data_IF_842944413855
#
_entry.id   IF_842944413855
#
_cell.length_a   1.000
_cell.length_b   1.000
_cell.length_c   1.000
_cell.angle_alpha   90.00
_cell.angle_beta   90.00
_cell.angle_gamma   90.00
#
_symmetry.space_group_name_H-M   'P 1'
#
loop_
_entity.id
_entity.type
_entity.pdbx_description
1 polymer ?
#
# COMPACT_ATOMS: atom_id res chain seq x y z
N UNK A 1 -36.21 -57.54 28.41
CA UNK A 1 -35.47 -56.95 29.18
C UNK A 1 -35.90 -55.80 30.01
N UNK A 2 -36.65 -55.77 30.86
CA UNK A 2 -36.22 -55.28 32.27
C UNK A 2 -36.15 -53.85 32.15
N UNK A 3 -37.05 -53.24 32.74
CA UNK A 3 -37.50 -52.68 34.07
C UNK A 3 -36.50 -51.20 34.40
N UNK A 4 -37.10 -49.97 34.14
CA UNK A 4 -36.30 -48.92 35.16
C UNK A 4 -36.88 -48.78 36.74
N UNK A 5 -36.50 -48.34 37.48
CA UNK A 5 -36.40 -46.86 37.71
C UNK A 5 -35.50 -45.55 38.14
N UNK A 6 -35.37 -44.28 37.86
CA UNK A 6 -35.72 -43.78 39.30
C UNK A 6 -35.91 -43.14 40.23
N UNK A 7 -36.12 -41.72 40.28
CA UNK A 7 -35.31 -41.00 41.43
C UNK A 7 -34.03 -39.70 41.24
N UNK A 8 -34.14 -38.73 41.87
CA UNK A 8 -34.77 -37.97 42.46
C UNK A 8 -34.44 -36.67 42.39
N UNK A 9 -34.77 -35.39 41.82
CA UNK A 9 -35.13 -33.83 42.66
C UNK A 9 -34.06 -33.42 43.28
N UNK A 10 -34.20 -32.53 42.93
CA UNK A 10 -34.26 -30.74 43.86
C UNK A 10 -34.15 -29.37 43.66
N UNK A 11 -34.62 -28.40 43.50
CA UNK A 11 -34.36 -27.38 43.37
C UNK A 11 -34.54 -26.63 44.94
N UNK A 12 -33.58 -25.74 45.18
CA UNK A 12 -33.77 -24.38 45.77
C UNK A 12 -32.41 -23.21 45.58
N UNK A 13 -33.17 -22.38 44.76
CA UNK A 13 -33.57 -20.98 45.67
C UNK A 13 -32.72 -19.79 45.62
N UNK A 14 -32.21 -18.68 44.77
CA UNK A 14 -31.77 -17.51 44.90
C UNK A 14 -33.03 -16.35 46.01
N UNK A 15 -31.28 -16.38 47.16
CA UNK A 15 -32.18 -15.17 47.52
C UNK A 15 -30.71 -13.91 48.09
N UNK A 16 -31.11 -12.44 47.03
CA UNK A 16 -29.88 -11.88 47.42
C UNK A 16 -30.36 -11.09 48.76
N UNK A 17 -29.40 -10.86 49.25
CA UNK A 17 -28.75 -9.44 50.42
C UNK A 17 -28.34 -8.52 50.11
N UNK A 18 -28.59 -7.47 49.99
CA UNK A 18 -27.47 -6.32 49.70
C UNK A 18 -27.73 -5.55 51.13
N UNK A 19 -26.20 -5.30 51.35
CA UNK A 19 -25.56 -4.51 51.88
C UNK A 19 -24.58 -3.08 51.71
N UNK A 20 -25.22 -2.37 52.09
CA UNK A 20 -24.95 -0.45 51.82
C UNK A 20 -23.62 -0.37 51.81
N UNK A 21 -23.05 1.01 50.80
CA UNK A 21 -21.85 2.26 51.83
C UNK A 21 -20.91 1.97 51.37
N UNK A 22 -20.28 3.08 50.89
CA UNK A 22 -19.28 3.80 50.25
C UNK A 22 -18.01 3.52 51.54
N UNK A 23 -16.53 3.68 50.87
CA UNK A 23 -15.67 4.38 51.20
C UNK A 23 -14.41 4.33 50.56
N UNK A 24 -14.05 5.71 50.23
CA UNK A 24 -12.87 5.77 48.98
C UNK A 24 -11.47 5.41 49.43
N UNK A 25 -10.23 5.03 49.15
CA UNK A 25 -8.83 5.31 48.62
C UNK A 25 -8.21 4.05 49.73
N UNK A 26 -7.61 2.89 49.23
CA UNK A 26 -5.94 2.46 49.22
C UNK A 26 -5.34 2.67 47.77
N UNK A 27 -4.20 3.45 48.01
CA UNK A 27 -3.37 3.11 46.51
C UNK A 27 -2.35 2.24 47.04
N UNK A 28 -2.45 1.31 45.67
CA UNK A 28 -1.34 0.37 45.48
C UNK A 28 -0.10 0.94 44.68
N UNK A 29 0.46 1.67 44.59
CA UNK A 29 1.81 1.76 44.25
C UNK A 29 2.24 0.75 42.97
N UNK A 30 1.55 0.08 42.09
CA UNK A 30 2.72 -0.47 41.16
C UNK A 30 3.02 -0.09 40.20
N UNK A 31 4.50 -0.16 40.30
CA UNK A 31 5.33 0.33 39.11
C UNK A 31 5.05 -0.22 38.38
N UNK A 32 4.14 0.55 37.47
CA UNK A 32 4.06 -0.65 35.76
C UNK A 32 5.20 0.19 35.19
N UNK A 33 6.41 -1.02 34.86
CA UNK A 33 7.18 -0.43 33.71
C UNK A 33 6.18 -0.40 32.45
N UNK A 34 5.61 0.59 31.85
CA UNK A 34 5.50 1.15 30.78
C UNK A 34 6.33 0.71 29.96
N UNK A 35 6.96 -0.66 29.63
CA UNK A 35 7.24 -0.68 27.98
C UNK A 35 6.53 0.06 27.22
N UNK A 36 6.34 1.13 27.12
CA UNK A 36 5.76 1.76 25.81
C UNK A 36 6.11 1.01 24.63
N UNK A 37 5.48 0.41 23.52
CA UNK A 37 5.64 0.00 22.72
C UNK A 37 5.18 1.51 21.83
N UNK A 38 6.03 2.49 21.93
CA UNK A 38 5.55 3.50 21.37
C UNK A 38 5.29 2.97 19.32
N UNK A 39 3.94 2.90 19.12
CA UNK A 39 3.00 3.26 18.41
C UNK A 39 3.76 4.45 17.74
N UNK A 40 4.26 4.58 16.78
CA UNK A 40 5.00 5.90 16.45
C UNK A 40 3.58 6.80 15.62
N UNK A 41 3.06 7.95 16.49
CA UNK A 41 2.12 8.90 16.61
C UNK A 41 2.60 9.27 15.00
N UNK A 42 1.21 9.16 14.21
CA UNK A 42 0.32 9.60 12.77
C UNK A 42 0.75 11.09 12.64
N UNK A 43 1.77 11.57 12.47
CA UNK A 43 1.79 12.73 12.11
C UNK A 43 3.25 13.17 10.97
N UNK A 44 3.01 12.70 10.01
CA UNK A 44 3.66 13.01 8.30
C UNK A 44 2.32 13.63 7.84
N UNK A 45 2.55 14.96 7.90
CA UNK A 45 2.31 16.13 6.80
C UNK A 45 3.03 16.52 5.96
N UNK A 46 3.92 17.07 5.70
CA UNK A 46 3.83 17.13 4.09
C UNK A 46 4.52 16.71 2.87
N UNK A 47 3.79 15.44 2.45
CA UNK A 47 3.85 15.56 0.79
C UNK A 47 2.46 15.91 0.17
N UNK A 48 2.86 16.68 -1.14
CA UNK A 48 1.60 17.36 -1.55
C UNK A 48 1.57 17.41 -3.33
N UNK A 49 2.26 16.06 -3.64
CA UNK A 49 2.08 15.71 -5.15
C UNK A 49 0.56 15.99 -5.64
N UNK A 50 0.93 16.59 -7.07
CA UNK A 50 -0.07 17.04 -7.78
C UNK A 50 -0.02 16.08 -9.06
N UNK A 51 0.04 15.02 -8.50
CA UNK A 51 -0.45 13.25 -9.88
C UNK A 51 -2.21 13.20 -9.53
N UNK A 52 -2.45 13.39 -10.67
CA UNK A 52 -3.98 13.36 -11.03
C UNK A 52 -4.30 12.72 -12.30
N UNK A 53 -5.46 11.73 -12.45
CA UNK A 53 -5.69 10.78 -13.53
C UNK A 53 -7.01 11.03 -14.63
N UNK A 54 -7.06 11.03 -15.80
CA UNK A 54 -8.07 11.02 -17.06
C UNK A 54 -8.52 9.42 -16.50
N UNK A 55 -9.75 9.06 -16.65
CA UNK A 55 -9.73 7.74 -17.08
C UNK A 55 -10.67 7.68 -18.14
N UNK A 56 -10.37 7.79 -19.36
CA UNK A 56 -11.09 7.58 -20.88
C UNK A 56 -12.30 6.66 -20.89
N UNK A 57 -13.34 6.57 -20.71
CA UNK A 57 -14.71 5.79 -21.23
C UNK A 57 -14.76 5.84 -22.53
N UNK A 58 -15.53 4.85 -22.45
CA UNK A 58 -16.83 4.81 -23.94
C UNK A 58 -17.81 5.34 -23.41
N UNK A 59 -19.00 6.39 -24.60
CA UNK A 59 -19.81 7.01 -24.20
C UNK A 59 -21.10 5.65 -23.91
N UNK A 60 -20.81 4.64 -24.46
CA UNK A 60 -22.08 3.36 -24.34
C UNK A 60 -21.25 2.27 -23.94
N UNK A 61 -20.49 2.10 -22.36
CA UNK A 61 -19.59 0.79 -22.31
C UNK A 61 -20.58 -0.16 -22.03
N UNK A 62 -19.94 -1.22 -22.81
CA UNK A 62 -20.30 -2.85 -22.25
C UNK A 62 -20.22 -3.40 -20.86
N UNK A 63 -21.29 -4.18 -20.41
CA UNK A 63 -21.17 -4.66 -19.27
C UNK A 63 -19.65 -4.82 -18.62
N UNK A 64 -18.77 -5.61 -19.22
CA UNK A 64 -17.21 -6.11 -19.37
C UNK A 64 -16.23 -4.56 -19.14
N UNK A 65 -16.69 -3.31 -20.14
CA UNK A 65 -15.87 -2.17 -19.86
C UNK A 65 -16.59 -1.69 -18.72
N UNK A 66 -17.74 -1.76 -18.15
CA UNK A 66 -18.16 -0.82 -16.90
C UNK A 66 -17.64 -1.80 -15.81
N UNK A 67 -17.27 -2.98 -15.36
CA UNK A 67 -16.68 -3.79 -14.79
C UNK A 67 -15.28 -2.76 -14.68
N UNK A 68 -14.26 -3.21 -15.36
CA UNK A 68 -13.11 -3.27 -16.16
C UNK A 68 -12.79 -1.24 -15.71
N UNK A 69 -13.65 -0.38 -15.85
CA UNK A 69 -13.35 1.16 -15.47
C UNK A 69 -13.51 1.24 -13.77
N UNK A 70 -14.39 0.10 -13.04
CA UNK A 70 -14.62 0.44 -11.56
C UNK A 70 -13.46 -0.02 -10.94
N UNK A 71 -13.01 -1.47 -11.63
CA UNK A 71 -11.82 -1.38 -10.70
C UNK A 71 -10.64 -0.72 -10.90
N UNK A 72 -10.25 -0.26 -12.17
CA UNK A 72 -9.24 0.38 -12.66
C UNK A 72 -9.64 2.31 -11.70
N UNK A 73 -10.71 2.24 -11.80
CA UNK A 73 -10.86 3.77 -10.66
C UNK A 73 -10.64 3.52 -9.64
N UNK A 74 -10.51 2.58 -8.58
CA UNK A 74 -10.33 2.09 -7.96
C UNK A 74 -8.88 1.88 -7.34
N UNK A 75 -8.23 1.37 -8.06
CA UNK A 75 -7.10 1.08 -8.45
C UNK A 75 -5.98 2.53 -8.68
N UNK A 76 -6.38 3.10 -9.33
CA UNK A 76 -5.82 4.49 -9.17
C UNK A 76 -6.15 5.85 -8.45
N UNK A 77 -7.38 5.55 -7.74
CA UNK A 77 -7.83 6.53 -6.87
C UNK A 77 -7.06 6.09 -5.53
N UNK A 78 -6.63 5.07 -5.31
CA UNK A 78 -6.04 4.45 -3.93
C UNK A 78 -4.08 5.05 -4.40
N UNK A 79 -3.72 4.93 -5.63
CA UNK A 79 -2.50 5.30 -6.09
C UNK A 79 -2.08 6.42 -5.94
N UNK A 80 -3.00 7.50 -6.44
CA UNK A 80 -3.24 8.79 -6.80
C UNK A 80 -3.27 9.39 -5.42
N UNK A 81 -3.97 8.58 -4.68
CA UNK A 81 -3.73 9.00 -3.02
C UNK A 81 -2.19 8.91 -2.31
N UNK A 82 -1.90 7.60 -2.36
CA UNK A 82 -0.23 7.66 -1.92
C UNK A 82 0.54 8.20 -2.19
N UNK A 83 0.71 8.46 -3.80
CA UNK A 83 1.28 9.57 -4.74
C UNK A 83 1.28 11.12 -3.77
N UNK A 84 0.19 11.23 -3.91
CA UNK A 84 -0.07 12.82 -3.21
C UNK A 84 0.35 12.99 -2.06
N UNK A 85 0.12 11.84 -0.90
CA UNK A 85 0.40 11.73 0.60
C UNK A 85 2.01 11.79 0.51
N UNK A 86 2.87 10.74 0.07
CA UNK A 86 3.56 10.68 0.22
C UNK A 86 5.12 11.02 -0.59
N UNK A 87 4.69 11.81 -1.67
CA UNK A 87 5.65 11.94 -2.82
C UNK A 87 4.99 13.56 -3.12
N UNK A 88 6.43 14.28 -3.67
CA UNK A 88 6.30 15.55 -4.18
C UNK A 88 6.16 15.60 -6.13
N UNK A 89 5.97 14.93 -6.57
CA UNK A 89 5.22 14.04 -7.85
C UNK A 89 4.23 15.72 -8.48
N UNK A 90 4.45 15.64 -9.43
CA UNK A 90 3.15 16.40 -10.47
C UNK A 90 3.26 15.54 -11.59
N UNK A 91 1.95 15.35 -12.01
CA UNK A 91 1.79 14.03 -12.88
C UNK A 91 -0.02 14.56 -13.49
N UNK A 92 0.16 14.44 -14.64
CA UNK A 92 -0.81 14.47 -15.26
C UNK A 92 -1.26 13.17 -15.90
N UNK A 93 -2.24 11.80 -15.87
CA UNK A 93 -2.02 10.93 -16.30
C UNK A 93 -3.91 10.28 -17.06
N UNK A 94 -3.23 9.81 -18.32
CA UNK A 94 -4.45 9.43 -19.22
C UNK A 94 -4.74 7.67 -18.99
N UNK A 95 -5.39 7.55 -18.51
CA UNK A 95 -5.46 6.39 -18.19
C UNK A 95 -6.88 5.54 -19.20
N UNK A 96 -6.08 4.70 -19.95
CA UNK A 96 -7.26 4.13 -20.80
C UNK A 96 -7.54 2.25 -20.53
N UNK A 97 -8.73 1.83 -20.63
CA UNK A 97 -8.78 0.28 -21.03
C UNK A 97 -8.72 -0.13 -22.16
N UNK A 98 -7.41 -1.40 -22.44
CA UNK A 98 -7.40 -1.64 -23.99
C UNK A 98 -6.87 -3.36 -23.42
N UNK A 99 -8.13 -3.66 -24.12
CA UNK A 99 -8.08 -5.34 -23.63
C UNK A 99 -6.94 -6.07 -24.22
N UNK A 100 -6.08 -5.61 -25.66
CA UNK A 100 -5.09 -6.32 -26.01
C UNK A 100 -3.76 -6.30 -24.70
N UNK A 101 -4.09 -5.24 -24.29
CA UNK A 101 -2.18 -5.18 -23.71
C UNK A 101 -2.67 -6.61 -22.48
N UNK A 102 -1.88 -7.55 -21.95
CA UNK A 102 -1.63 -8.19 -21.24
C UNK A 102 -2.18 -7.99 -20.11
N UNK A 103 -1.37 -6.99 -19.55
CA UNK A 103 -1.47 -6.36 -17.94
C UNK A 103 -1.45 -5.41 -17.86
N UNK A 104 -0.69 -4.26 -17.39
CA UNK A 104 -0.66 -2.70 -17.74
C UNK A 104 0.49 -2.88 -18.54
N UNK A 105 0.52 -0.94 -19.48
CA UNK A 105 1.66 -0.58 -19.47
C UNK A 105 1.27 0.90 -19.16
N UNK A 106 2.65 2.00 -18.51
CA UNK A 106 3.10 3.48 -18.63
C UNK A 106 4.11 3.95 -19.28
N UNK A 107 3.97 5.16 -19.29
CA UNK A 107 5.21 5.75 -20.38
C UNK A 107 5.13 7.17 -19.92
N UNK A 108 6.38 7.58 -19.55
CA UNK A 108 6.97 8.87 -19.45
C UNK A 108 6.34 9.90 -19.81
N UNK A 109 5.19 10.22 -20.86
CA UNK A 109 4.29 11.00 -21.42
C UNK A 109 3.20 10.90 -20.76
N UNK A 110 2.92 10.27 -19.19
CA UNK A 110 1.72 10.32 -19.11
C UNK A 110 0.45 9.49 -19.27
N UNK A 111 0.64 8.23 -20.32
CA UNK A 111 -0.20 7.40 -20.64
C UNK A 111 -0.06 6.45 -19.79
N UNK A 112 -1.27 5.64 -19.14
CA UNK A 112 -1.19 4.43 -18.48
C UNK A 112 -2.28 3.96 -19.50
N UNK A 113 -2.17 2.71 -19.78
CA UNK A 113 -2.90 1.48 -20.21
C UNK A 113 -3.38 0.38 -19.37
N UNK A 114 -4.42 0.22 -18.97
CA UNK A 114 -4.85 -1.18 -18.23
C UNK A 114 -5.19 -2.46 -19.53
N UNK A 115 -5.00 -4.12 -19.55
CA UNK A 115 -5.47 -4.72 -20.28
C UNK A 115 -6.53 -5.67 -19.48
N UNK A 116 -7.03 -6.67 -20.53
CA UNK A 116 -8.23 -7.00 -20.00
C UNK A 116 -8.21 -7.98 -18.72
N UNK A 117 -6.86 -8.57 -18.03
CA UNK A 117 -6.62 -9.23 -17.05
C UNK A 117 -7.18 -8.51 -16.01
N UNK A 118 -8.27 -8.97 -15.08
CA UNK A 118 -8.49 -7.74 -13.86
C UNK A 118 -7.62 -8.66 -12.87
N UNK A 119 -7.06 -9.15 -12.75
CA UNK A 119 -5.92 -9.53 -12.28
C UNK A 119 -4.72 -7.87 -11.51
N UNK A 120 -4.59 -7.78 -12.80
CA UNK A 120 -3.99 -6.14 -12.71
C UNK A 120 -4.24 -4.85 -12.72
N UNK A 121 -5.77 -4.91 -12.17
CA UNK A 121 -6.17 -3.77 -11.89
C UNK A 121 -6.16 -3.57 -10.64
N UNK A 122 -5.35 -3.46 -9.70
CA UNK A 122 -5.40 -3.48 -8.56
C UNK A 122 -4.13 -2.14 -8.03
N UNK A 123 -4.07 -1.75 -6.90
CA UNK A 123 -2.89 -0.18 -6.70
C UNK A 123 -1.73 -0.80 -6.50
N UNK A 124 -1.05 -1.84 -6.53
CA UNK A 124 0.03 -2.03 -6.70
C UNK A 124 0.39 -1.63 -8.07
N UNK A 125 -0.45 -2.41 -8.65
CA UNK A 125 0.34 -2.47 -10.17
C UNK A 125 0.00 -0.59 -10.57
N UNK A 126 -1.21 0.37 -10.27
CA UNK A 126 -1.32 1.27 -10.79
C UNK A 126 0.02 2.26 -9.78
N UNK A 127 0.29 1.71 -8.88
CA UNK A 127 1.56 2.65 -8.42
C UNK A 127 2.86 2.20 -9.46
N UNK A 128 3.34 1.35 -9.79
CA UNK A 128 3.75 0.41 -10.70
C UNK A 128 3.92 1.23 -11.83
N UNK A 129 2.96 1.53 -12.36
CA UNK A 129 2.50 2.00 -13.47
C UNK A 129 2.63 3.13 -13.70
N UNK A 130 2.51 4.07 -12.33
CA UNK A 130 2.83 5.59 -12.55
C UNK A 130 4.09 6.05 -12.09
N UNK A 131 5.06 5.25 -11.42
CA UNK A 131 6.52 5.01 -11.21
C UNK A 131 6.96 4.99 -12.88
N UNK A 132 6.57 3.94 -14.16
CA UNK A 132 7.31 4.54 -15.26
C UNK A 132 6.60 5.58 -15.58
N UNK A 133 5.50 6.22 -15.52
CA UNK A 133 5.59 7.62 -15.86
C UNK A 133 6.45 8.67 -15.20
N UNK A 134 6.54 8.19 -14.16
CA UNK A 134 8.01 9.30 -13.54
C UNK A 134 9.11 9.22 -13.76
N UNK A 135 9.32 8.53 -14.46
CA UNK A 135 10.65 7.92 -14.74
C UNK A 135 11.56 6.45 -15.09
N UNK A 136 10.55 6.05 -13.71
CA UNK A 136 11.08 4.51 -13.78
C UNK A 136 11.33 3.67 -14.98
N UNK A 137 12.55 3.28 -15.37
CA UNK A 137 12.09 2.59 -17.11
C UNK A 137 12.41 3.28 -18.11
N UNK A 138 11.51 4.98 -18.04
CA UNK A 138 10.79 5.19 -19.10
C UNK A 138 12.14 7.09 -19.08
N UNK A 139 13.10 6.98 -18.22
CA UNK A 139 13.77 8.14 -18.42
C UNK A 139 15.10 8.14 -18.97
N UNK A 140 15.67 9.03 -19.56
CA UNK A 140 17.26 8.82 -19.99
C UNK A 140 18.41 8.91 -18.95
N UNK A 141 17.81 9.35 -17.90
CA UNK A 141 18.28 9.03 -16.26
C UNK A 141 18.22 7.81 -15.87
N UNK A 142 17.42 7.42 -15.82
CA UNK A 142 17.12 5.83 -14.91
C UNK A 142 18.62 4.95 -15.92
N UNK A 143 18.55 5.18 -16.92
CA UNK A 143 19.33 3.67 -18.01
C UNK A 143 20.42 4.51 -17.93
N UNK A 144 21.18 5.95 -17.75
CA UNK A 144 22.29 5.95 -18.08
C UNK A 144 23.30 6.40 -16.54
N UNK A 145 22.72 6.61 -15.50
CA UNK A 145 22.74 6.86 -14.52
C UNK A 145 22.52 6.31 -13.50
N UNK A 146 21.17 6.02 -12.73
CA UNK A 146 20.53 5.89 -11.61
C UNK A 146 20.81 3.83 -11.69
N UNK A 147 21.14 3.27 -12.84
CA UNK A 147 20.81 1.97 -13.28
C UNK A 147 22.31 1.61 -13.72
N UNK A 148 23.16 1.36 -12.68
CA UNK A 148 24.51 0.55 -13.37
C UNK A 148 24.86 -1.17 -12.76
N UNK A 149 25.28 -1.80 -14.19
CA UNK A 149 25.38 -2.92 -13.59
C UNK A 149 24.23 -3.66 -12.81
N UNK A 150 22.94 -3.30 -13.23
CA UNK A 150 21.75 -4.31 -12.42
C UNK A 150 21.29 -3.52 -10.90
N UNK A 151 22.53 -2.54 -10.17
CA UNK A 151 22.21 -1.89 -9.10
C UNK A 151 22.02 0.11 -9.26
N UNK A 152 20.78 0.10 -8.66
CA UNK A 152 20.03 1.31 -8.40
C UNK A 152 20.96 2.49 -7.73
N UNK A 153 21.66 3.66 -8.19
CA UNK A 153 22.96 3.77 -7.49
C UNK A 153 22.55 4.68 -6.70
N UNK A 154 21.52 5.78 -6.69
CA UNK A 154 21.28 6.75 -6.33
C UNK A 154 21.08 6.95 -4.35
N UNK A 155 21.82 7.64 -3.68
CA UNK A 155 22.59 7.62 -2.53
C UNK A 155 20.71 8.05 -1.83
N UNK A 156 20.27 8.44 -2.07
CA UNK A 156 18.75 8.95 -1.10
C UNK A 156 17.79 7.51 -1.24
N UNK A 157 17.53 6.92 -1.94
CA UNK A 157 16.43 5.98 -2.26
C UNK A 157 16.83 4.60 -1.70
N UNK A 158 18.20 4.85 -1.88
CA UNK A 158 19.03 3.60 -1.33
C UNK A 158 18.61 3.62 0.04
N UNK A 159 19.23 4.71 0.89
CA UNK A 159 19.36 5.12 2.48
C UNK A 159 17.92 5.02 3.00
N UNK A 160 16.45 5.11 2.02
CA UNK A 160 15.38 4.94 2.64
C UNK A 160 15.01 3.81 2.48
N UNK A 161 15.73 2.62 1.82
CA UNK A 161 15.52 1.36 1.35
C UNK A 161 15.67 0.73 2.96
N UNK A 162 17.21 0.93 3.27
CA UNK A 162 17.83 0.65 3.95
C UNK A 162 17.43 0.87 5.86
N UNK A 163 16.48 2.11 5.86
CA UNK A 163 16.30 2.50 7.13
C UNK A 163 14.87 1.58 6.83
N UNK A 164 13.87 1.24 6.02
CA UNK A 164 12.86 0.23 6.01
C UNK A 164 12.62 -0.96 6.14
N UNK A 165 14.05 -1.83 5.79
CA UNK A 165 14.50 -3.08 6.27
C UNK A 165 15.16 -3.72 7.19
N UNK A 166 15.91 -2.03 8.22
CA UNK A 166 16.84 -1.55 8.84
C UNK A 166 17.56 -2.91 8.79
N UNK A 167 18.14 -2.95 7.45
CA UNK A 167 19.64 -3.48 6.83
C UNK A 167 20.51 -2.36 6.12
N UNK A 168 21.38 -2.09 6.91
CA UNK A 168 22.61 -0.85 6.24
C UNK A 168 23.42 -1.71 5.31
N UNK A 169 23.03 -2.66 4.60
CA UNK A 169 23.59 -2.97 3.09
C UNK A 169 22.91 -3.52 2.19
N UNK A 170 21.73 -3.42 2.28
CA UNK A 170 20.31 -3.56 1.45
C UNK A 170 20.76 -2.48 0.08
N UNK A 171 20.30 -2.91 -0.71
CA UNK A 171 20.65 -2.33 -2.13
C UNK A 171 19.68 -2.07 -2.82
N UNK A 172 18.88 -1.60 -3.52
CA UNK A 172 17.71 -1.20 -4.63
C UNK A 172 18.42 -1.63 -5.83
N UNK A 173 17.81 -3.10 -6.45
CA UNK A 173 18.10 -3.69 -7.55
C UNK A 173 17.30 -2.92 -8.58
N UNK A 174 17.79 -3.11 -10.16
CA UNK A 174 16.88 -3.25 -10.94
C UNK A 174 17.63 -3.53 -12.33
N UNK A 175 16.65 -2.98 -13.23
CA UNK A 175 17.16 -3.73 -14.71
C UNK A 175 16.28 -2.38 -15.76
N UNK A 176 16.12 -2.72 -16.81
CA UNK A 176 16.17 -2.07 -17.70
C UNK A 176 14.58 -1.29 -17.56
N UNK A 177 13.68 -1.69 -16.85
CA UNK A 177 12.33 -1.26 -16.82
C UNK A 177 11.51 -0.54 -15.28
N UNK A 178 12.51 -2.31 -14.16
CA UNK A 178 12.04 -1.88 -13.32
C UNK A 178 12.82 -2.00 -11.82
N UNK A 179 12.17 -1.83 -10.29
CA UNK A 179 13.21 -2.01 -9.32
C UNK A 179 12.77 -2.95 -8.40
N UNK A 180 13.33 -3.59 -7.34
CA UNK A 180 12.94 -4.23 -6.16
C UNK A 180 14.37 -3.86 -5.34
N UNK A 181 13.56 -4.41 -4.25
CA UNK A 181 12.44 -4.63 -3.68
C UNK A 181 11.80 -3.55 -3.63
N UNK A 182 10.07 -3.65 -3.20
CA UNK A 182 9.26 -2.46 -3.56
C UNK A 182 8.56 -1.82 -4.70
N UNK A 183 9.00 -2.50 -5.90
CA UNK A 183 8.60 -1.87 -6.83
C UNK A 183 7.32 -2.25 -7.65
N UNK A 184 6.91 -3.77 -6.97
CA UNK A 184 5.39 -3.73 -7.54
C UNK A 184 5.58 -4.51 -8.69
N UNK A 185 6.60 -4.99 -9.44
CA UNK A 185 6.62 -5.57 -10.71
C UNK A 185 5.27 -6.92 -11.14
N UNK A 186 4.56 -7.06 -9.92
CA UNK A 186 3.64 -8.44 -10.08
C UNK A 186 2.68 -8.15 -8.82
N UNK A 187 1.27 -8.21 -8.59
CA UNK A 187 0.63 -7.69 -8.07
C UNK A 187 0.88 -8.88 -6.72
N UNK A 188 1.62 -10.15 -6.63
CA UNK A 188 1.88 -11.04 -5.49
C UNK A 188 3.03 -10.50 -4.91
N UNK A 189 3.93 -9.24 -4.90
CA UNK A 189 4.66 -8.93 -4.64
C UNK A 189 3.74 -7.85 -3.12
N UNK A 190 2.67 -7.16 -3.23
CA UNK A 190 1.77 -6.56 -2.77
C UNK A 190 1.52 -7.50 -0.69
N UNK A 191 1.96 -7.07 0.02
CA UNK A 191 2.02 -7.89 1.11
C UNK A 191 1.27 -7.16 2.35
N UNK A 192 0.87 -5.45 2.43
CA UNK A 192 0.67 -4.78 3.18
C UNK A 192 0.08 -3.17 2.34
N UNK A 193 -0.36 -2.56 3.13
CA UNK A 193 -1.28 -1.42 3.05
C UNK A 193 0.86 -0.55 3.08
N UNK A 194 1.16 -0.88 4.25
CA UNK A 194 2.69 -0.03 4.48
C UNK A 194 3.64 -0.55 2.98
N UNK A 195 3.26 -1.65 2.38
CA UNK A 195 4.37 -1.51 0.77
C UNK A 195 3.90 -0.26 0.27
N UNK A 196 2.76 0.09 0.05
CA UNK A 196 2.01 1.05 -0.90
C UNK A 196 3.17 2.89 -0.20
N UNK A 197 3.61 2.55 1.15
CA UNK A 197 4.36 4.11 1.67
C UNK A 197 5.63 3.81 1.27
N UNK A 198 6.29 2.47 1.31
CA UNK A 198 7.48 1.83 1.36
C UNK A 198 7.74 2.12 -0.02
N UNK A 199 6.94 1.24 -1.49
CA UNK A 199 7.42 2.15 -2.66
C UNK A 199 7.61 3.78 -2.78
N UNK A 200 5.97 4.62 -2.57
CA UNK A 200 6.00 6.00 -2.70
C UNK A 200 7.59 6.82 -2.09
N UNK A 201 7.92 6.12 -1.01
CA UNK A 201 8.89 6.76 -0.45
C UNK A 201 10.52 6.66 -0.98
N UNK A 202 10.45 5.47 -1.31
CA UNK A 202 11.72 5.33 -2.51
C UNK A 202 11.65 5.33 -4.07
N UNK A 203 9.91 5.94 -4.67
CA UNK A 203 10.08 6.43 -5.67
C UNK A 203 10.78 8.18 -5.55
N UNK A 204 10.14 8.68 -4.08
CA UNK A 204 10.12 9.95 -3.48
C UNK A 204 11.76 10.33 -3.54
N UNK A 205 12.73 9.25 -3.06
CA UNK A 205 14.55 9.12 -3.23
C UNK A 205 14.72 9.19 -4.32
N UNK A 206 14.27 8.56 -5.19
CA UNK A 206 14.90 8.81 -6.78
C UNK A 206 14.13 9.46 -7.37
N UNK A 207 13.46 10.11 -6.94
CA UNK A 207 13.21 12.12 -7.62
C UNK A 207 14.49 12.85 -7.25
N UNK A 208 14.99 12.47 -5.68
CA UNK A 208 15.74 13.59 -4.84
C UNK A 208 17.29 13.46 -5.82
N UNK A 209 17.17 11.82 -5.89
CA UNK A 209 17.98 11.20 -6.57
C UNK A 209 18.51 11.90 -8.31
N UNK A 210 17.29 12.29 -8.66
CA UNK A 210 17.54 12.89 -10.39
C UNK A 210 16.62 12.31 -10.94
N UNK A 211 15.50 11.32 -10.45
CA UNK A 211 14.83 10.50 -11.37
C UNK A 211 14.33 11.78 -12.55
#
# INVERSE_FOLDING_TARGET
MKKSPCFLTAIVALTVMIASCSKDEAIVKDKVTTTAVAAADDVVAAATGNVTYTLVKSANPTATEQAAYNLITTAMDTAVKYMNEYTTFTKSITVTYVPSVATADGNINGSIRFGSNTYYMNAATALHEIAHTVGVGTSSVWWNTLIVSGIYTGPVATQILRTITNDSTAQIHGDSQHFWPYGFNYPSEFSSYHDYIYHCNILEGMNQDGL
#
